data_IF_712072010020
#
_entry.id   IF_712072010020
#
_cell.length_a   1.000
_cell.length_b   1.000
_cell.length_c   1.000
_cell.angle_alpha   90.00
_cell.angle_beta   90.00
_cell.angle_gamma   90.00
#
_symmetry.space_group_name_H-M   'P 1'
#
loop_
_entity.id
_entity.type
_entity.pdbx_description
1 polymer ?
#
# COMPACT_ATOMS: atom_id res chain seq x y z
N UNK A 1 20.55 -30.19 11.29
CA UNK A 1 19.71 -31.37 10.12
C UNK A 1 19.36 -29.47 8.73
N UNK A 2 20.14 -29.45 7.40
CA UNK A 2 19.63 -28.21 7.19
C UNK A 2 19.44 -28.53 5.99
N UNK A 3 18.07 -27.15 5.61
CA UNK A 3 17.55 -27.52 4.68
C UNK A 3 17.88 -26.91 3.15
N UNK A 4 17.86 -27.71 2.15
CA UNK A 4 18.15 -27.46 0.72
C UNK A 4 17.82 -26.03 0.19
N UNK A 5 18.46 -25.58 -0.36
CA UNK A 5 18.53 -24.01 -1.49
C UNK A 5 18.52 -24.55 -2.69
N UNK A 6 17.93 -25.23 -3.46
CA UNK A 6 17.28 -25.38 -4.75
C UNK A 6 16.10 -24.72 -5.63
N UNK A 7 15.78 -23.54 -4.94
CA UNK A 7 14.64 -22.96 -5.49
C UNK A 7 15.16 -21.50 -5.80
N UNK A 8 16.31 -21.01 -6.08
CA UNK A 8 16.98 -19.91 -6.26
C UNK A 8 17.84 -19.64 -7.76
N UNK A 9 17.78 -20.70 -8.43
CA UNK A 9 17.98 -20.64 -9.55
C UNK A 9 17.39 -20.71 -10.98
N UNK A 10 16.49 -20.26 -10.67
CA UNK A 10 15.74 -20.44 -12.31
C UNK A 10 15.08 -18.90 -12.35
N UNK A 11 16.02 -18.15 -12.05
CA UNK A 11 15.48 -16.56 -12.90
C UNK A 11 16.50 -16.65 -14.06
N UNK A 12 15.91 -17.37 -15.23
CA UNK A 12 16.89 -17.02 -16.39
C UNK A 12 16.86 -15.68 -16.39
N UNK A 13 17.82 -15.18 -17.10
CA UNK A 13 18.38 -13.78 -17.38
C UNK A 13 18.07 -13.33 -18.98
N UNK A 14 16.57 -12.60 -18.97
CA UNK A 14 16.63 -12.65 -20.13
C UNK A 14 17.29 -10.78 -20.64
N UNK A 15 19.05 -11.54 -21.48
CA UNK A 15 19.61 -10.24 -21.72
C UNK A 15 19.02 -9.27 -22.75
N UNK A 16 18.33 -8.48 -22.71
CA UNK A 16 18.01 -7.26 -23.71
C UNK A 16 18.76 -6.45 -24.18
N UNK A 17 19.59 -6.51 -24.85
CA UNK A 17 20.51 -5.43 -25.70
C UNK A 17 19.98 -4.44 -25.28
N UNK A 18 20.86 -3.22 -24.72
CA UNK A 18 20.23 -1.95 -24.45
C UNK A 18 21.29 -1.51 -26.35
N UNK A 19 20.64 -1.18 -26.99
CA UNK A 19 21.27 -0.53 -28.19
C UNK A 19 21.35 1.25 -27.90
N UNK A 20 22.87 1.39 -27.62
CA UNK A 20 23.29 2.70 -27.59
C UNK A 20 22.69 3.63 -29.04
N UNK A 21 21.93 4.35 -28.79
CA UNK A 21 21.82 5.19 -29.56
C UNK A 21 21.91 6.82 -29.25
N UNK A 22 23.05 6.96 -29.63
CA UNK A 22 23.77 8.11 -29.81
C UNK A 22 23.28 9.23 -29.96
N UNK A 23 22.62 9.90 -29.09
CA UNK A 23 21.62 11.07 -28.96
C UNK A 23 22.53 11.89 -29.25
N UNK A 24 22.96 12.62 -31.09
CA UNK A 24 23.68 14.08 -31.38
C UNK A 24 23.37 15.54 -30.67
N UNK A 25 24.00 15.65 -29.95
CA UNK A 25 23.55 17.43 -29.03
C UNK A 25 24.21 18.44 -30.66
N UNK A 26 22.97 18.37 -31.59
CA UNK A 26 23.19 19.59 -32.36
C UNK A 26 23.12 21.09 -31.51
N UNK A 27 23.89 21.34 -30.76
CA UNK A 27 23.83 23.26 -30.88
C UNK A 27 23.60 24.04 -31.64
N UNK A 28 22.45 24.39 -31.32
CA UNK A 28 22.06 25.91 -32.11
C UNK A 28 21.58 26.54 -31.42
N UNK A 29 22.30 27.54 -30.91
CA UNK A 29 22.45 29.34 -30.11
C UNK A 29 22.30 30.18 -31.27
N UNK A 30 20.68 30.57 -31.40
CA UNK A 30 20.21 31.53 -31.58
C UNK A 30 19.79 32.25 -31.13
N UNK A 31 20.04 33.50 -30.04
CA UNK A 31 19.47 34.42 -29.82
C UNK A 31 18.50 35.30 -30.26
N UNK A 32 17.15 35.70 -30.06
CA UNK A 32 16.84 36.90 -29.63
C UNK A 32 15.62 37.15 -28.52
N UNK A 33 16.19 37.87 -27.44
CA UNK A 33 15.20 38.87 -27.04
C UNK A 33 13.92 39.19 -27.31
N UNK A 34 12.22 38.98 -26.78
CA UNK A 34 11.50 40.50 -26.88
C UNK A 34 10.51 39.96 -25.96
N UNK A 35 10.86 40.35 -24.93
CA UNK A 35 9.31 40.26 -23.43
C UNK A 35 8.15 41.16 -23.81
N UNK A 36 6.89 41.04 -23.15
CA UNK A 36 6.62 39.94 -22.35
C UNK A 36 5.63 39.72 -22.56
N UNK A 37 4.70 38.56 -22.02
CA UNK A 37 3.10 38.38 -21.78
C UNK A 37 2.76 37.97 -20.72
N UNK A 38 2.32 39.17 -19.94
CA UNK A 38 1.56 39.00 -18.74
C UNK A 38 0.60 37.83 -18.70
N UNK A 39 0.84 36.54 -18.10
CA UNK A 39 -0.11 36.00 -17.58
C UNK A 39 0.18 35.32 -16.13
N UNK A 40 -1.35 35.31 -16.13
CA UNK A 40 -1.35 35.00 -14.12
C UNK A 40 -0.74 33.89 -13.56
N UNK A 41 -0.98 33.88 -12.51
CA UNK A 41 -0.32 32.74 -11.23
C UNK A 41 0.63 32.27 -11.44
N UNK A 42 1.63 32.55 -10.92
CA UNK A 42 2.06 31.97 -9.70
C UNK A 42 2.27 32.11 -8.12
N UNK A 43 0.66 31.83 -7.63
CA UNK A 43 0.80 31.65 -5.80
C UNK A 43 1.32 30.05 -6.17
N UNK A 44 3.14 30.45 -5.96
CA UNK A 44 3.59 29.38 -5.54
C UNK A 44 3.12 29.33 -3.89
N UNK A 45 1.52 28.63 -4.01
CA UNK A 45 1.49 27.67 -2.66
C UNK A 45 2.36 26.09 -2.51
N UNK A 46 3.49 26.71 -1.42
CA UNK A 46 4.45 26.01 -1.10
C UNK A 46 3.09 24.92 -0.23
N UNK A 47 3.26 23.58 -1.21
CA UNK A 47 2.27 22.50 -0.66
C UNK A 47 2.68 21.99 0.51
N UNK A 48 2.27 22.74 1.56
CA UNK A 48 2.41 22.64 2.76
C UNK A 48 1.02 21.51 3.44
N UNK A 49 0.85 20.71 3.00
CA UNK A 49 -0.42 19.49 3.69
C UNK A 49 -1.34 20.53 4.20
N UNK A 50 -2.02 21.16 4.06
CA UNK A 50 -3.44 21.53 4.42
C UNK A 50 -4.45 20.62 3.90
N UNK A 51 -4.78 19.19 4.49
CA UNK A 51 -6.36 18.84 4.28
C UNK A 51 -7.14 19.35 4.19
N UNK A 52 -7.94 19.59 3.23
CA UNK A 52 -9.78 20.76 3.10
C UNK A 52 -10.44 19.85 4.20
N UNK A 53 -11.08 20.34 4.84
CA UNK A 53 -12.59 20.00 5.29
C UNK A 53 -13.39 19.18 4.27
N UNK A 54 -12.77 19.38 2.67
CA UNK A 54 -13.83 18.10 1.76
C UNK A 54 -12.88 16.96 2.02
N UNK A 55 -11.65 17.06 1.81
CA UNK A 55 -10.84 15.54 1.98
C UNK A 55 -11.09 15.02 3.23
N UNK A 56 -10.69 15.55 4.12
CA UNK A 56 -11.16 15.04 5.23
C UNK A 56 -12.58 13.82 5.04
N UNK A 57 -13.63 14.52 4.96
CA UNK A 57 -15.00 14.37 5.00
C UNK A 57 -15.26 12.71 3.51
N UNK A 58 -14.27 13.19 2.70
CA UNK A 58 -14.00 12.11 1.59
C UNK A 58 -13.31 10.82 2.28
N UNK A 59 -12.11 11.18 2.64
CA UNK A 59 -11.30 10.28 3.41
C UNK A 59 -12.27 8.82 4.51
N UNK A 60 -12.97 10.11 5.29
CA UNK A 60 -14.33 9.42 6.48
C UNK A 60 -15.33 8.44 5.73
N UNK A 61 -15.50 8.92 4.61
CA UNK A 61 -16.44 8.26 3.87
C UNK A 61 -15.77 7.36 3.34
N UNK A 62 -15.04 6.73 2.61
CA UNK A 62 -14.31 6.07 1.85
C UNK A 62 -13.68 5.07 3.15
N UNK A 63 -13.54 5.36 4.46
CA UNK A 63 -13.27 4.73 5.22
C UNK A 63 -14.56 3.70 6.15
N UNK A 64 -15.55 4.29 5.76
CA UNK A 64 -16.52 3.77 6.57
C UNK A 64 -17.49 2.48 5.36
N UNK A 65 -16.88 2.95 4.43
CA UNK A 65 -17.36 2.15 3.18
C UNK A 65 -16.69 1.03 3.11
N UNK A 66 -15.15 1.26 3.33
CA UNK A 66 -14.33 0.12 3.13
C UNK A 66 -13.14 0.12 4.52
N UNK A 67 -14.07 -0.44 5.43
CA UNK A 67 -14.06 -0.91 7.33
C UNK A 67 -12.68 -1.58 7.34
N UNK A 68 -12.92 -3.09 6.19
CA UNK A 68 -11.79 -4.07 6.70
C UNK A 68 -10.43 -3.37 5.87
N UNK A 69 -10.74 -3.31 4.84
CA UNK A 69 -9.29 -2.51 4.02
C UNK A 69 -8.66 -1.61 4.90
N UNK A 70 -9.29 -0.78 5.57
CA UNK A 70 -8.68 0.05 6.33
C UNK A 70 -7.81 -0.14 7.78
N UNK A 71 -8.85 -1.12 8.24
CA UNK A 71 -7.89 -2.08 8.84
C UNK A 71 -6.69 -2.85 9.22
N UNK A 72 -6.63 -3.90 7.69
CA UNK A 72 -5.73 -3.85 7.05
C UNK A 72 -4.55 -3.00 6.78
N UNK A 73 -4.42 -2.03 6.09
CA UNK A 73 -4.12 -1.08 5.62
C UNK A 73 -3.18 -0.27 7.31
N UNK A 74 -3.92 -0.06 8.34
CA UNK A 74 -3.67 -0.08 9.97
C UNK A 74 -2.91 -0.74 10.66
N UNK A 75 -2.94 -1.85 9.91
CA UNK A 75 -1.87 -3.10 10.66
C UNK A 75 -0.20 -2.55 9.49
N UNK A 76 -0.55 -2.58 8.16
CA UNK A 76 0.48 -2.39 7.50
C UNK A 76 1.26 -1.43 8.22
N UNK A 77 0.24 0.06 8.52
CA UNK A 77 1.34 1.09 9.35
C UNK A 77 1.44 0.77 10.33
N UNK A 78 1.70 -0.18 11.31
CA UNK A 78 1.44 -0.66 12.85
C UNK A 78 2.82 -1.31 12.72
N UNK A 79 3.08 -2.16 11.88
CA UNK A 79 3.95 -2.72 11.43
C UNK A 79 5.52 -2.06 11.20
N UNK A 80 5.53 -0.72 10.48
CA UNK A 80 6.21 0.18 9.78
C UNK A 80 6.33 0.21 8.34
N UNK A 81 5.69 -0.80 7.38
CA UNK A 81 5.98 -0.92 6.12
C UNK A 81 5.55 -0.05 5.26
N UNK A 82 4.49 0.98 6.29
CA UNK A 82 4.21 2.23 4.52
C UNK A 82 4.03 3.30 6.02
N UNK A 83 4.52 4.78 5.44
CA UNK A 83 3.85 6.13 6.40
C UNK A 83 2.34 5.91 6.86
N UNK A 84 1.46 6.30 7.79
CA UNK A 84 0.32 6.68 8.04
C UNK A 84 -0.20 7.39 6.69
N UNK A 85 0.37 8.86 6.67
CA UNK A 85 -0.58 9.59 5.86
C UNK A 85 -0.17 9.32 4.05
N UNK A 86 0.43 8.09 3.98
CA UNK A 86 0.46 7.00 2.46
C UNK A 86 -0.72 6.24 2.29
N UNK A 87 -1.56 5.88 3.06
CA UNK A 87 -2.40 4.85 3.48
C UNK A 87 -3.90 4.92 3.19
N UNK A 88 -4.13 6.12 3.05
CA UNK A 88 -5.02 6.98 2.32
C UNK A 88 -5.40 7.08 0.76
N UNK A 89 -3.81 8.06 0.61
CA UNK A 89 -4.00 8.29 -0.89
C UNK A 89 -4.04 6.96 -1.76
N UNK A 90 -2.95 5.87 -0.93
CA UNK A 90 -2.46 4.59 -1.96
C UNK A 90 -4.01 4.18 -1.83
N UNK A 91 -5.05 3.53 -1.01
CA UNK A 91 -6.18 3.29 -1.08
C UNK A 91 -7.09 4.06 -1.97
N UNK A 92 -7.03 5.20 -2.43
CA UNK A 92 -7.89 5.90 -3.11
C UNK A 92 -7.56 5.77 -4.91
N UNK A 93 -6.06 5.43 -5.09
CA UNK A 93 -5.81 4.81 -6.12
C UNK A 93 -5.78 3.56 -6.69
N UNK A 94 -6.41 2.78 -5.69
CA UNK A 94 -6.95 1.40 -6.03
C UNK A 94 -8.10 1.32 -7.14
N UNK A 95 -8.36 2.65 -6.81
CA UNK A 95 -10.31 2.65 -7.22
C UNK A 95 -11.48 1.53 -6.51
N UNK A 96 -12.40 2.21 -6.51
CA UNK A 96 -13.74 1.49 -6.13
C UNK A 96 -13.86 0.16 -6.06
N UNK A 97 -13.76 -0.51 -7.49
CA UNK A 97 -14.00 -1.88 -7.53
C UNK A 97 -13.24 -2.62 -6.85
N UNK A 98 -12.07 -3.05 -6.67
CA UNK A 98 -10.62 -3.02 -5.72
C UNK A 98 -10.52 -2.61 -4.79
N UNK A 99 -11.20 -1.52 -4.50
CA UNK A 99 -11.04 -1.44 -2.48
C UNK A 99 -12.17 -2.32 -1.83
N UNK A 100 -13.11 -2.55 -3.17
CA UNK A 100 -14.14 -3.35 -2.77
C UNK A 100 -13.80 -4.82 -2.05
N UNK A 101 -13.45 -5.53 -3.67
CA UNK A 101 -12.52 -6.61 -3.52
C UNK A 101 -11.75 -7.02 -2.27
N UNK A 102 -10.68 -5.98 -2.29
CA UNK A 102 -9.99 -5.84 -0.93
C UNK A 102 -10.17 -6.00 0.40
N UNK A 103 -11.39 -5.33 0.94
CA UNK A 103 -12.75 -5.18 1.73
C UNK A 103 -13.15 -6.37 2.34
N UNK A 104 -13.84 -7.27 0.70
CA UNK A 104 -14.46 -8.80 1.14
C UNK A 104 -13.40 -9.69 1.81
N UNK A 105 -12.20 -9.62 0.75
CA UNK A 105 -11.06 -10.16 1.24
C UNK A 105 -10.80 -10.31 2.66
N UNK A 106 -10.30 -9.24 2.95
CA UNK A 106 -9.39 -8.90 4.45
C UNK A 106 -10.83 -9.63 4.81
N UNK A 107 -12.05 -9.30 5.05
CA UNK A 107 -13.03 -9.73 6.11
C UNK A 107 -13.23 -11.49 6.01
N UNK A 108 -12.78 -12.03 4.88
CA UNK A 108 -13.00 -13.62 4.80
C UNK A 108 -12.34 -14.00 5.71
N UNK A 109 -10.78 -13.02 5.29
CA UNK A 109 -9.31 -13.92 5.94
C UNK A 109 -9.65 -12.97 7.61
N UNK A 110 -10.16 -12.38 7.81
CA UNK A 110 -10.47 -12.05 9.56
C UNK A 110 -11.50 -13.33 10.09
N UNK A 111 -12.64 -13.63 9.46
CA UNK A 111 -13.47 -14.51 10.41
C UNK A 111 -12.95 -16.10 10.15
N UNK A 112 -11.50 -16.12 9.07
CA UNK A 112 -11.13 -17.90 9.06
C UNK A 112 -9.91 -17.47 9.98
N UNK A 113 -9.28 -16.17 10.30
CA UNK A 113 -8.24 -16.69 11.62
C UNK A 113 -8.74 -16.71 12.93
N UNK A 114 -10.20 -15.67 12.97
CA UNK A 114 -10.59 -15.74 14.31
C UNK A 114 -11.13 -17.41 14.84
N UNK A 115 -12.00 -18.21 13.54
CA UNK A 115 -12.34 -19.57 13.74
C UNK A 115 -11.34 -20.22 13.82
N UNK A 116 -9.94 -19.73 13.52
CA UNK A 116 -8.95 -20.89 13.54
C UNK A 116 -8.30 -20.42 15.63
N UNK A 117 -8.06 -19.29 15.69
CA UNK A 117 -8.19 -18.84 17.52
C UNK A 117 -8.86 -19.25 17.86
N UNK A 118 -10.16 -19.21 17.39
CA UNK A 118 -10.84 -19.88 18.27
C UNK A 118 -10.93 -21.45 18.80
N UNK A 119 -10.46 -22.75 17.73
CA UNK A 119 -9.91 -23.81 17.93
C UNK A 119 -8.79 -23.70 19.07
N UNK A 120 -7.92 -22.87 18.86
CA UNK A 120 -6.72 -23.04 19.74
C UNK A 120 -7.07 -22.30 21.07
N UNK A 121 -7.77 -21.58 21.39
CA UNK A 121 -8.28 -21.45 22.56
C UNK A 121 -9.21 -22.82 23.06
N UNK A 122 -10.17 -22.90 22.58
CA UNK A 122 -10.61 -24.62 23.04
C UNK A 122 -9.13 -25.63 23.34
N UNK A 123 -8.74 -25.76 22.44
CA UNK A 123 -7.61 -26.43 22.67
C UNK A 123 -6.73 -26.42 24.39
N UNK A 124 -6.37 -25.13 24.89
CA UNK A 124 -5.83 -24.85 25.18
C UNK A 124 -6.63 -24.98 26.69
N UNK A 125 -7.76 -24.25 26.56
CA UNK A 125 -9.01 -24.82 27.83
C UNK A 125 -8.89 -26.53 28.06
N UNK A 126 -9.57 -27.26 26.85
CA UNK A 126 -9.51 -28.35 26.90
C UNK A 126 -8.09 -29.09 27.80
N UNK A 127 -6.75 -28.92 27.38
CA UNK A 127 -5.42 -29.27 28.49
C UNK A 127 -5.93 -28.75 29.42
N UNK A 128 -5.91 -27.21 30.16
CA UNK A 128 -6.24 -26.90 31.47
C UNK A 128 -6.99 -28.14 31.95
N UNK A 129 -8.63 -28.40 31.47
CA UNK A 129 -9.41 -28.91 31.52
C UNK A 129 -9.04 -30.55 32.57
N UNK A 130 -8.19 -30.97 31.94
CA UNK A 130 -7.39 -32.31 31.88
C UNK A 130 -6.73 -32.88 32.59
N UNK A 131 -5.37 -31.47 32.84
CA UNK A 131 -4.58 -31.28 33.80
C UNK A 131 -5.19 -31.50 35.24
N UNK A 132 -6.55 -30.27 35.22
CA UNK A 132 -7.26 -30.05 36.67
C UNK A 132 -7.95 -31.81 36.85
N UNK A 133 -8.65 -32.75 35.88
CA UNK A 133 -8.78 -33.62 36.76
C UNK A 133 -8.26 -34.81 36.56
N UNK A 134 -6.54 -34.58 36.55
CA UNK A 134 -5.75 -35.46 36.74
C UNK A 134 -4.79 -35.64 38.33
N UNK A 135 -5.47 -34.69 38.72
CA UNK A 135 -4.78 -34.86 40.36
C UNK A 135 -6.06 -34.81 41.26
#
# INVERSE_FOLDING_TARGET
MAVPIDLLNNAESSDEDFSDSEISYSSEDESMEDEPSEDETSNSEIANGRETERDRSEKERFWVQYPYLKSFLSTIVAEGLIPEYFAFERAKLIGDEKAKELNERVKALSIMYLELFSKKCELVASAITAMKSAN
#
